data_IF_949313860605
#
_entry.id   IF_949313860605
#
_cell.length_a   1.000
_cell.length_b   1.000
_cell.length_c   1.000
_cell.angle_alpha   90.00
_cell.angle_beta   90.00
_cell.angle_gamma   90.00
#
_symmetry.space_group_name_H-M   'P 1'
#
loop_
_entity.id
_entity.type
_entity.pdbx_description
1 polymer ?
#
# COMPACT_ATOMS: atom_id res chain seq x y z
N UNK A 1 -8.04 5.58 16.93
CA UNK A 1 -8.40 4.20 16.87
C UNK A 1 -7.01 3.26 16.37
N UNK A 2 -6.50 2.56 16.97
CA UNK A 2 -5.47 1.50 16.57
C UNK A 2 -6.07 0.48 15.38
N UNK A 3 -6.48 1.09 14.38
CA UNK A 3 -6.84 0.57 13.07
C UNK A 3 -5.35 -0.64 12.61
N UNK A 4 -5.99 -1.68 12.46
CA UNK A 4 -5.03 -2.79 12.28
C UNK A 4 -5.24 -3.42 10.69
N UNK A 5 -4.69 -3.24 9.40
CA UNK A 5 -4.88 -3.24 7.89
C UNK A 5 -4.30 -5.17 8.24
N UNK A 6 -4.66 -6.35 8.16
CA UNK A 6 -3.81 -7.42 7.92
C UNK A 6 -3.56 -7.77 6.43
N UNK A 7 -2.48 -7.49 5.89
CA UNK A 7 -2.51 -8.13 4.53
C UNK A 7 -1.51 -9.71 4.46
N UNK A 8 -2.38 -10.68 3.55
CA UNK A 8 -2.08 -12.02 3.92
C UNK A 8 -1.30 -12.19 2.31
N UNK A 9 -0.13 -12.66 2.33
CA UNK A 9 0.62 -13.06 1.42
C UNK A 9 0.81 -14.15 0.92
N UNK A 10 0.41 -15.10 0.40
CA UNK A 10 0.45 -16.56 0.24
C UNK A 10 0.90 -17.26 -0.67
N UNK A 11 1.34 -18.76 -1.31
CA UNK A 11 1.60 -18.96 -2.00
C UNK A 11 2.99 -19.58 -2.37
N UNK A 12 2.89 -20.46 -3.75
CA UNK A 12 4.70 -21.30 -4.18
C UNK A 12 5.65 -19.44 -3.71
N UNK A 13 5.36 -18.65 -3.07
CA UNK A 13 6.45 -17.08 -2.66
C UNK A 13 7.70 -18.57 -2.38
N UNK A 14 8.22 -18.68 -3.37
CA UNK A 14 9.34 -19.29 -3.39
C UNK A 14 10.70 -19.39 -1.74
N UNK A 15 10.85 -18.13 -1.69
CA UNK A 15 11.94 -17.20 -1.33
C UNK A 15 11.78 -16.43 -0.12
N UNK A 16 12.11 -16.49 1.22
CA UNK A 16 11.80 -15.29 2.17
C UNK A 16 12.48 -14.06 1.66
N UNK A 17 13.30 -14.18 1.20
CA UNK A 17 13.56 -12.75 0.04
C UNK A 17 13.11 -11.90 -0.26
N UNK A 18 11.82 -12.55 -1.29
CA UNK A 18 11.07 -11.68 -2.45
C UNK A 18 10.06 -10.75 -0.59
N UNK A 19 10.11 -11.81 -0.11
CA UNK A 19 8.92 -10.93 1.22
C UNK A 19 10.11 -10.16 2.00
N UNK A 20 10.91 -9.83 2.09
CA UNK A 20 11.75 -8.78 2.53
C UNK A 20 11.66 -7.63 1.30
N UNK A 21 11.66 -8.13 0.04
CA UNK A 21 11.51 -6.67 -0.69
C UNK A 21 10.37 -5.75 -0.52
N UNK A 22 9.09 -6.96 -0.81
CA UNK A 22 7.74 -7.05 -0.50
C UNK A 22 7.48 -6.08 1.28
N UNK A 23 7.87 -6.48 2.31
CA UNK A 23 7.85 -5.87 3.32
C UNK A 23 8.49 -4.18 3.16
N UNK A 24 9.71 -4.27 2.65
CA UNK A 24 10.62 -2.49 2.34
C UNK A 24 9.73 -1.61 1.49
N UNK A 25 8.84 -2.86 0.72
CA UNK A 25 7.80 -1.86 -0.47
C UNK A 25 6.72 -1.00 0.38
N UNK A 26 5.88 -1.51 1.24
CA UNK A 26 5.36 -1.43 2.02
C UNK A 26 5.68 -0.46 3.06
N UNK A 27 6.79 -0.85 3.97
CA UNK A 27 6.95 0.24 4.72
C UNK A 27 7.44 1.52 4.14
N UNK A 28 7.42 1.58 3.28
CA UNK A 28 7.75 2.96 2.03
C UNK A 28 6.11 3.78 2.15
N UNK A 29 5.35 2.79 1.56
CA UNK A 29 3.91 3.14 1.62
C UNK A 29 3.23 3.78 2.45
N UNK A 30 3.70 3.33 4.30
CA UNK A 30 3.38 3.68 5.11
C UNK A 30 4.11 4.95 5.55
N UNK A 31 5.11 5.09 5.49
CA UNK A 31 5.78 6.43 5.61
C UNK A 31 5.70 7.63 4.60
N UNK A 32 5.09 7.16 3.24
CA UNK A 32 4.61 7.97 2.64
C UNK A 32 2.84 8.44 2.65
N UNK A 33 2.83 7.63 3.43
CA UNK A 33 1.23 7.93 3.79
C UNK A 33 1.09 9.04 5.11
N UNK A 34 2.38 9.03 5.57
CA UNK A 34 2.48 9.94 7.26
C UNK A 34 3.23 11.16 6.51
N UNK A 35 4.00 11.22 5.09
CA UNK A 35 4.58 12.66 4.58
C UNK A 35 3.19 13.21 4.00
N UNK A 36 2.13 12.28 3.45
CA UNK A 36 1.21 12.95 2.93
C UNK A 36 0.36 14.02 3.69
N UNK A 37 -0.16 13.58 5.06
CA UNK A 37 -0.72 14.17 5.97
C UNK A 37 -0.58 15.24 6.66
N UNK A 38 1.07 14.89 7.07
CA UNK A 38 2.28 15.72 7.71
C UNK A 38 1.98 17.06 6.72
N UNK A 39 1.94 17.08 5.26
CA UNK A 39 1.87 17.89 4.35
C UNK A 39 3.13 18.00 3.92
N UNK A 40 4.35 17.51 3.88
CA UNK A 40 6.08 17.18 3.46
C UNK A 40 5.98 17.12 2.25
N UNK A 41 5.84 17.99 0.92
CA UNK A 41 5.71 18.20 -0.46
C UNK A 41 6.99 17.83 -0.92
N UNK A 42 7.72 18.67 -0.20
CA UNK A 42 9.34 18.41 -0.40
C UNK A 42 9.95 17.23 -0.67
N UNK A 43 9.64 16.05 0.12
CA UNK A 43 9.85 15.14 0.88
C UNK A 43 9.05 14.14 0.01
N UNK A 44 7.73 14.08 -0.25
CA UNK A 44 7.10 13.45 -0.88
C UNK A 44 7.80 13.73 -2.63
N UNK A 45 8.45 14.65 -3.18
CA UNK A 45 8.68 14.72 -4.35
C UNK A 45 10.10 14.14 -4.61
N UNK A 46 11.08 14.15 -3.43
CA UNK A 46 12.31 13.80 -3.29
C UNK A 46 12.36 12.23 -3.30
N UNK A 47 11.31 11.57 -2.22
CA UNK A 47 11.75 10.25 -2.29
C UNK A 47 10.39 9.14 -3.18
N UNK A 48 9.52 9.56 -3.30
CA UNK A 48 8.91 9.17 -4.48
C UNK A 48 8.54 9.59 -5.91
N UNK A 49 8.49 10.35 -6.01
CA UNK A 49 8.28 11.64 -7.57
C UNK A 49 9.31 11.48 -8.28
N UNK A 50 10.93 11.60 -7.81
CA UNK A 50 11.63 11.49 -8.67
C UNK A 50 12.05 9.83 -9.92
N UNK A 51 12.34 10.49 -10.95
CA UNK A 51 12.64 9.71 -12.22
C UNK A 51 13.84 8.56 -11.39
N UNK A 52 14.49 8.41 -10.45
CA UNK A 52 15.29 7.77 -9.64
C UNK A 52 15.13 8.23 -8.01
N UNK A 53 13.95 7.67 -7.78
CA UNK A 53 13.76 7.82 -5.82
C UNK A 53 14.68 7.56 -5.49
N UNK A 54 15.96 8.25 -4.41
CA UNK A 54 16.13 7.78 -3.35
C UNK A 54 16.54 6.77 -2.98
N UNK A 55 16.90 5.40 -3.30
CA UNK A 55 16.79 4.10 -2.76
C UNK A 55 16.47 4.02 -1.56
N UNK A 56 15.04 3.98 -1.08
CA UNK A 56 14.74 3.89 0.87
C UNK A 56 15.39 2.46 1.23
N UNK A 57 16.29 2.23 2.09
CA UNK A 57 16.15 0.86 2.38
C UNK A 57 15.86 0.73 4.32
N UNK A 58 15.99 -0.34 4.49
CA UNK A 58 14.76 -0.21 6.27
C UNK A 58 16.05 0.70 6.88
N UNK A 59 16.85 0.88 6.43
CA UNK A 59 17.59 2.10 7.36
C UNK A 59 17.08 3.56 7.26
N UNK A 60 16.29 4.20 6.42
CA UNK A 60 16.18 5.15 5.95
C UNK A 60 15.66 5.76 6.51
N UNK A 61 16.14 6.61 7.47
CA UNK A 61 14.90 7.40 8.19
C UNK A 61 13.90 8.53 7.11
N UNK A 62 13.03 7.96 7.01
CA UNK A 62 11.97 8.84 6.16
C UNK A 62 11.30 9.73 7.22
N UNK A 63 11.31 9.45 8.35
CA UNK A 63 10.63 10.29 9.67
C UNK A 63 11.42 10.41 11.04
N UNK A 64 11.36 12.05 11.00
CA UNK A 64 12.15 12.24 12.04
C UNK A 64 12.15 11.97 13.12
N UNK A 65 13.01 11.39 14.57
CA UNK A 65 13.06 10.31 14.90
C UNK A 65 12.16 10.27 16.13
N UNK A 66 10.85 9.84 16.37
CA UNK A 66 10.03 10.20 16.62
C UNK A 66 8.59 9.23 16.91
N UNK A 67 8.34 8.63 15.84
CA UNK A 67 7.49 7.19 15.96
C UNK A 67 7.37 6.12 15.70
N UNK A 68 7.91 5.08 16.92
CA UNK A 68 7.76 3.82 16.45
C UNK A 68 6.15 3.05 15.45
N UNK A 69 6.89 3.10 14.32
CA UNK A 69 6.00 1.95 13.08
C UNK A 69 5.45 0.86 13.62
N UNK A 70 4.45 0.38 13.65
CA UNK A 70 3.65 -0.34 14.55
C UNK A 70 3.41 -1.48 13.19
N UNK A 71 4.30 -1.99 11.99
CA UNK A 71 3.98 -2.70 11.32
C UNK A 71 5.11 -3.84 11.76
N UNK A 72 3.92 -4.68 11.73
CA UNK A 72 4.48 -6.55 12.24
C UNK A 72 4.67 -7.08 11.36
N UNK A 73 5.95 -8.51 10.45
CA UNK A 73 5.59 -8.92 9.96
C UNK A 73 5.51 -10.25 10.91
N UNK A 74 4.31 -11.16 10.64
CA UNK A 74 4.08 -12.77 10.76
C UNK A 74 4.10 -13.49 10.11
N UNK A 75 5.24 -14.27 9.97
CA UNK A 75 5.37 -16.00 8.84
C UNK A 75 4.40 -16.63 9.66
N UNK A 76 3.52 -17.09 8.22
CA UNK A 76 1.83 -18.49 9.10
C UNK A 76 2.46 -18.71 8.85
N UNK A 77 3.12 -19.54 7.68
CA UNK A 77 3.07 -20.68 7.04
C UNK A 77 4.56 -20.36 6.23
N UNK A 78 5.55 -21.79 6.01
CA UNK A 78 6.25 -21.73 4.94
C UNK A 78 6.29 -21.16 3.70
N UNK A 79 6.78 -20.00 3.11
CA UNK A 79 5.77 -19.53 1.75
C UNK A 79 5.11 -18.13 1.95
N UNK A 80 4.37 -17.81 3.02
CA UNK A 80 3.55 -16.78 3.72
C UNK A 80 3.71 -16.48 4.51
N UNK A 81 3.46 -15.01 4.25
CA UNK A 81 3.13 -13.75 5.65
C UNK A 81 2.37 -13.11 5.77
N UNK A 82 1.31 -12.61 6.93
CA UNK A 82 0.67 -11.59 7.63
C UNK A 82 1.43 -10.63 7.93
N UNK A 83 1.32 -9.64 7.34
CA UNK A 83 1.38 -7.79 7.39
C UNK A 83 0.68 -7.27 8.45
N UNK A 84 0.75 -7.03 9.48
CA UNK A 84 -0.07 -6.24 10.45
C UNK A 84 0.49 -5.20 10.47
N UNK A 85 -0.08 -4.15 9.72
CA UNK A 85 -0.46 -2.89 9.78
C UNK A 85 -0.68 -2.16 11.02
N UNK A 86 -0.17 -1.92 11.88
CA UNK A 86 -1.00 -0.79 13.16
C UNK A 86 -0.65 0.22 12.44
N UNK A 87 -1.44 1.15 11.54
CA UNK A 87 -1.80 1.88 11.13
C UNK A 87 -1.31 3.37 11.53
N UNK A 88 -0.92 3.94 11.32
CA UNK A 88 -0.86 5.91 11.80
C UNK A 88 -1.44 6.65 10.80
N UNK A 89 -1.59 6.29 10.04
CA UNK A 89 -2.47 7.30 8.74
C UNK A 89 -3.58 6.55 7.79
N UNK A 90 -4.35 7.44 7.52
CA UNK A 90 -5.14 7.26 6.42
C UNK A 90 -5.18 7.07 4.90
N UNK A 91 -4.02 7.55 4.73
CA UNK A 91 -3.02 7.43 3.33
C UNK A 91 -3.13 6.00 3.41
N UNK A 92 -1.68 5.58 4.18
CA UNK A 92 -1.75 4.32 3.92
C UNK A 92 -2.61 3.43 3.88
N UNK A 93 -3.50 3.59 5.04
CA UNK A 93 -5.09 2.47 5.14
C UNK A 93 -5.59 2.47 3.77
N UNK A 94 -5.44 3.58 2.27
CA UNK A 94 -5.58 3.34 1.18
C UNK A 94 -5.05 2.86 0.42
N UNK A 95 -3.92 3.61 -0.04
CA UNK A 95 -2.68 3.21 -0.91
C UNK A 95 -1.95 1.80 -0.56
N UNK A 96 -2.45 0.85 0.53
CA UNK A 96 -1.72 -0.26 0.75
C UNK A 96 -2.43 -1.17 -0.22
N UNK A 97 -4.06 -1.18 0.17
CA UNK A 97 -4.72 -2.01 -0.22
C UNK A 97 -4.65 -2.37 -1.59
N UNK A 98 -5.15 -0.44 -2.43
CA UNK A 98 -4.56 -0.29 -3.75
C UNK A 98 -3.71 -1.24 -4.35
N UNK A 99 -2.64 -0.86 -3.58
CA UNK A 99 -1.57 -1.44 -4.12
C UNK A 99 -1.81 -3.25 -4.59
N UNK A 100 -1.97 -3.82 -2.95
CA UNK A 100 -2.64 -5.59 -2.76
C UNK A 100 -3.28 -5.76 -4.15
N UNK A 101 -4.69 -5.12 -4.33
CA UNK A 101 -5.44 -5.43 -5.23
C UNK A 101 -4.85 -4.97 -6.82
N UNK A 102 -4.27 -4.17 -7.03
CA UNK A 102 -3.55 -3.86 -8.39
C UNK A 102 -2.53 -5.14 -8.85
N UNK A 103 -1.67 -5.61 -7.95
CA UNK A 103 -0.98 -7.22 -7.59
C UNK A 103 -2.05 -7.96 -8.04
N UNK A 104 -2.64 -7.69 -7.12
CA UNK A 104 -3.23 -9.39 -7.16
C UNK A 104 -4.33 -9.44 -8.67
N UNK A 105 -4.50 -8.39 -9.47
CA UNK A 105 -5.12 -8.30 -10.70
C UNK A 105 -4.06 -8.77 -11.86
N UNK A 106 -2.53 -7.91 -11.59
CA UNK A 106 -1.78 -8.16 -12.42
C UNK A 106 -1.15 -9.77 -12.61
N UNK A 107 -1.57 -10.30 -11.25
CA UNK A 107 -0.74 -11.88 -11.18
C UNK A 107 -1.78 -13.08 -11.52
N UNK A 108 -3.15 -12.86 -11.79
CA UNK A 108 -4.11 -13.50 -11.91
C UNK A 108 -3.99 -13.89 -13.24
N UNK A 109 -3.89 -12.17 -14.00
CA UNK A 109 -4.04 -12.14 -15.78
C UNK A 109 -2.22 -13.07 -16.24
N UNK A 110 -1.62 -13.50 -15.27
CA UNK A 110 -0.24 -14.01 -15.36
C UNK A 110 -0.50 -15.22 -15.43
N UNK A 111 -1.64 -15.64 -14.56
CA UNK A 111 -1.56 -17.51 -13.97
C UNK A 111 -0.97 -17.54 -12.69
N UNK A 112 -0.15 -16.31 -12.14
CA UNK A 112 0.57 -16.81 -11.34
C UNK A 112 -0.22 -16.81 -10.20
N UNK A 113 -0.50 -17.58 -8.77
CA UNK A 113 -0.81 -17.97 -8.02
C UNK A 113 -0.11 -17.53 -6.74
N UNK A 114 -0.21 -16.22 -6.63
CA UNK A 114 -0.21 -15.46 -5.04
C UNK A 114 -1.42 -14.89 -4.64
N UNK A 115 -2.07 -15.08 -3.14
CA UNK A 115 -3.11 -14.80 -2.87
C UNK A 115 -2.54 -13.82 -1.83
N UNK A 116 -3.58 -12.64 -2.23
CA UNK A 116 -3.35 -11.14 -1.63
C UNK A 116 -4.27 -10.88 -0.86
N UNK A 117 -5.09 -11.37 0.61
CA UNK A 117 -5.58 -10.71 1.25
C UNK A 117 -5.55 -9.77 2.10
N UNK A 118 -6.60 -8.90 1.56
CA UNK A 118 -6.56 -7.06 2.81
C UNK A 118 -8.01 -7.42 3.63
N UNK A 119 -7.92 -7.26 4.85
CA UNK A 119 -8.30 -7.31 5.97
C UNK A 119 -8.63 -6.53 6.61
N UNK A 120 -9.13 -4.88 6.82
CA UNK A 120 -9.39 -4.12 7.68
C UNK A 120 -9.84 -4.22 8.65
N UNK A 121 -10.46 -4.08 9.49
CA UNK A 121 -10.71 -4.32 10.97
C UNK A 121 -12.61 -3.07 10.62
N UNK A 122 -11.95 -1.65 9.58
CA UNK A 122 -13.53 -0.73 10.00
C UNK A 122 -14.46 -1.45 8.80
N UNK A 123 -15.24 -1.34 8.69
CA UNK A 123 -16.90 -2.46 7.73
C UNK A 123 -16.70 -1.04 6.91
N UNK A 124 -16.31 0.33 7.03
CA UNK A 124 -16.68 1.46 5.97
C UNK A 124 -15.96 1.33 5.20
N UNK A 125 -14.50 1.53 5.71
CA UNK A 125 -13.45 0.85 4.70
C UNK A 125 -13.27 -0.43 3.64
N UNK A 126 -13.72 -1.32 4.87
CA UNK A 126 -13.61 -2.31 4.01
C UNK A 126 -15.06 -2.58 3.05
N UNK A 127 -16.04 -1.66 2.78
CA UNK A 127 -16.93 -1.57 2.07
C UNK A 127 -16.36 -0.57 0.59
N UNK A 128 -15.82 0.23 1.00
CA UNK A 128 -15.34 1.06 -0.06
C UNK A 128 -14.28 0.52 -0.63
N UNK A 129 -13.02 -0.64 -0.11
CA UNK A 129 -12.15 -1.08 -0.89
C UNK A 129 -12.69 -2.26 -1.53
N UNK A 130 -13.90 -2.79 -1.24
CA UNK A 130 -14.34 -4.27 -1.82
C UNK A 130 -15.32 -3.34 -2.94
N UNK A 131 -15.66 -2.10 -2.82
CA UNK A 131 -16.22 -1.65 -4.61
C UNK A 131 -14.84 -1.06 -5.30
N UNK A 132 -14.08 -0.87 -5.00
CA UNK A 132 -12.78 -0.57 -5.67
C UNK A 132 -12.40 -1.70 -6.08
N UNK A 133 -12.41 -3.06 -6.01
CA UNK A 133 -11.98 -4.43 -6.14
C UNK A 133 -12.84 -4.79 -7.48
N UNK A 134 -14.24 -4.85 -6.84
CA UNK A 134 -15.13 -4.91 -8.47
C UNK A 134 -15.11 -3.83 -9.21
N UNK A 135 -14.37 -2.31 -9.22
CA UNK A 135 -14.35 -1.89 -10.47
C UNK A 135 -15.42 -0.96 -10.30
N UNK A 136 -15.92 -0.56 -9.53
CA UNK A 136 -17.13 0.44 -8.91
C UNK A 136 -16.83 1.77 -9.48
N UNK A 137 -15.18 2.16 -9.02
CA UNK A 137 -15.08 3.47 -9.32
C UNK A 137 -14.08 3.64 -10.28
N UNK A 138 -14.14 2.77 -11.32
CA UNK A 138 -12.85 2.82 -12.14
C UNK A 138 -11.73 2.83 -12.16
N UNK A 139 -11.03 3.58 -13.27
CA UNK A 139 -9.18 3.83 -12.80
C UNK A 139 -8.59 4.80 -12.78
N UNK A 140 -7.54 4.71 -12.37
CA UNK A 140 -6.21 6.36 -12.47
C UNK A 140 -7.07 7.08 -11.13
N UNK A 141 -6.76 8.16 -11.84
CA UNK A 141 -7.37 9.60 -10.47
C UNK A 141 -8.43 10.14 -10.48
N UNK A 142 -9.18 9.39 -11.57
CA UNK A 142 -10.85 9.77 -11.52
C UNK A 142 -11.61 8.45 -10.60
N UNK A 143 -11.03 7.44 -10.55
CA UNK A 143 -11.15 6.26 -9.61
C UNK A 143 -10.79 6.49 -8.09
N UNK A 144 -9.67 7.38 -7.76
CA UNK A 144 -9.18 7.58 -6.97
C UNK A 144 -10.40 8.74 -6.26
N UNK A 145 -10.62 9.29 -6.94
CA UNK A 145 -11.25 10.88 -6.52
C UNK A 145 -12.89 10.30 -6.04
N UNK A 146 -13.62 9.35 -6.75
CA UNK A 146 -14.73 8.81 -6.74
C UNK A 146 -14.29 8.04 -4.82
N UNK A 147 -13.18 7.37 -4.95
CA UNK A 147 -13.13 6.41 -3.47
C UNK A 147 -13.55 7.68 -2.34
N UNK A 148 -12.20 8.54 -2.84
CA UNK A 148 -12.31 9.46 -1.70
C UNK A 148 -13.50 10.26 -1.31
N UNK A 149 -14.29 10.50 -2.29
CA UNK A 149 -15.74 10.76 -1.94
C UNK A 149 -16.96 10.05 -1.70
N UNK A 150 -16.53 8.78 -1.72
CA UNK A 150 -17.40 7.86 -1.02
C UNK A 150 -16.70 7.83 0.59
N UNK A 151 -15.15 8.02 0.35
CA UNK A 151 -15.06 7.93 2.12
C UNK A 151 -15.15 9.57 2.75
N UNK A 152 -15.17 10.45 1.95
CA UNK A 152 -15.45 11.69 2.54
C UNK A 152 -16.84 11.49 3.56
N UNK A 153 -17.54 11.17 3.53
CA UNK A 153 -18.81 10.71 4.17
C UNK A 153 -18.27 10.34 6.18
N UNK A 154 -17.52 9.67 5.63
CA UNK A 154 -16.79 8.90 7.22
C UNK A 154 -15.78 9.10 7.60
N UNK A 155 -14.87 9.94 6.52
CA UNK A 155 -13.10 10.10 7.13
C UNK A 155 -12.76 11.65 6.41
N UNK A 156 -11.95 12.51 7.29
CA UNK A 156 -11.64 13.48 6.75
C UNK A 156 -10.67 13.25 5.79
N UNK A 157 -11.19 13.28 4.57
CA UNK A 157 -10.17 13.52 3.31
C UNK A 157 -9.45 14.90 2.46
N UNK A 158 -10.03 15.43 3.32
CA UNK A 158 -9.70 17.10 3.00
C UNK A 158 -8.78 17.03 2.42
N UNK A 159 -7.54 16.69 3.41
CA UNK A 159 -5.86 16.62 2.97
C UNK A 159 -5.45 15.84 2.30
N UNK A 160 -6.09 15.18 1.49
CA UNK A 160 -6.05 13.80 0.68
C UNK A 160 -6.35 14.54 -0.70
N UNK A 161 -7.12 15.73 -1.00
CA UNK A 161 -6.98 15.97 -2.33
C UNK A 161 -6.08 16.56 -3.12
N UNK A 162 -5.39 17.43 -1.82
CA UNK A 162 -4.26 18.12 -3.07
C UNK A 162 -3.13 16.69 -3.35
N UNK A 163 -3.04 15.74 -2.85
CA UNK A 163 -2.13 14.68 -3.05
C UNK A 163 -2.25 13.79 -3.81
N UNK A 164 -3.76 13.52 -4.69
CA UNK A 164 -4.57 12.55 -5.48
C UNK A 164 -3.33 11.83 -6.66
N UNK A 165 -2.50 12.96 -7.35
CA UNK A 165 -1.83 12.79 -8.17
C UNK A 165 -0.23 11.78 -7.66
N UNK A 166 -0.21 12.28 -6.13
CA UNK A 166 1.38 11.47 -5.72
C UNK A 166 0.61 9.99 -5.25
N UNK A 167 -0.75 10.12 -4.97
CA UNK A 167 -1.19 8.94 -4.41
C UNK A 167 -1.41 7.61 -5.32
N UNK A 168 -2.05 8.43 -6.69
CA UNK A 168 -1.99 7.11 -7.56
C UNK A 168 -0.50 6.97 -8.24
N UNK A 169 0.63 8.37 -8.61
CA UNK A 169 1.48 7.67 -9.19
C UNK A 169 2.53 6.71 -8.09
N UNK A 170 2.63 6.82 -6.42
CA UNK A 170 2.81 5.70 -6.02
C UNK A 170 1.84 4.59 -5.89
N UNK A 171 0.94 4.12 -5.70
CA UNK A 171 0.02 2.90 -5.95
C UNK A 171 1.10 2.60 -7.74
N UNK A 172 0.44 3.17 -8.73
CA UNK A 172 0.83 2.23 -9.95
C UNK A 172 2.50 2.16 -9.86
N UNK A 173 3.54 2.76 -9.10
CA UNK A 173 4.92 2.55 -9.38
C UNK A 173 5.26 1.26 -8.41
N UNK A 174 4.69 1.13 -7.16
CA UNK A 174 4.84 0.01 -6.49
C UNK A 174 4.25 -1.22 -6.33
N UNK A 175 2.73 -1.22 -7.56
CA UNK A 175 2.26 -2.10 -7.99
C UNK A 175 3.04 -2.92 -8.86
N UNK A 176 3.72 -1.62 -9.98
CA UNK A 176 4.59 -2.56 -11.16
C UNK A 176 5.91 -2.98 -10.56
N UNK A 177 6.30 -2.50 -9.23
CA UNK A 177 7.57 -3.07 -8.63
C UNK A 177 7.17 -4.23 -8.37
N UNK A 178 6.59 -4.93 -7.18
CA UNK A 178 6.31 -6.01 -6.22
C UNK A 178 5.66 -6.94 -8.05
N UNK A 179 5.26 -6.26 -8.52
CA UNK A 179 4.63 -7.61 -9.66
C UNK A 179 5.98 -7.97 -10.51
N UNK A 180 6.80 -7.15 -11.06
CA UNK A 180 8.23 -6.94 -11.36
C UNK A 180 8.90 -8.03 -10.16
N UNK A 181 8.80 -7.99 -8.99
CA UNK A 181 9.78 -8.71 -7.89
C UNK A 181 8.99 -9.99 -8.40
N UNK A 182 8.32 -10.46 -8.28
CA UNK A 182 7.00 -11.60 -8.13
C UNK A 182 7.35 -12.41 -9.64
N UNK A 183 7.63 -11.71 -10.06
CA UNK A 183 7.65 -12.24 -12.04
C UNK A 183 9.26 -12.55 -12.27
N UNK A 184 9.88 -12.01 -11.70
CA UNK A 184 11.04 -12.88 -11.73
C UNK A 184 11.75 -14.06 -11.04
N UNK A 185 11.17 -14.88 -10.01
CA UNK A 185 11.34 -15.80 -9.70
C UNK A 185 10.29 -16.76 -9.84
N UNK A 186 8.98 -16.50 -10.89
CA UNK A 186 7.95 -17.06 -11.24
C UNK A 186 8.15 -17.18 -12.72
#
# INVERSE_FOLDING_TARGET
MDEKIKIYLGGELAHLYELGYISTDLHQLAAFGEMVEESRTADIERFFLKKRPTPINRYTKLTGEKRPRRTEVLEVRPGSIELILGVSTLVASIAMPLVAIRVNRELQRRDVKVQFNISPQDARLKRALDAYEAGTFGDGEDGLQLLFSALSNDYDVTALGPHLYEIEHVVDQYSRRIVRTISKFH
#
